data_IF_775622925154
#
_entry.id   IF_775622925154
#
_cell.length_a   1.000
_cell.length_b   1.000
_cell.length_c   1.000
_cell.angle_alpha   90.00
_cell.angle_beta   90.00
_cell.angle_gamma   90.00
#
_symmetry.space_group_name_H-M   'P 1'
#
loop_
_entity.id
_entity.type
_entity.pdbx_description
1 polymer ?
#
# COMPACT_ATOMS: atom_id res chain seq x y z
N UNK A 1 33.04 21.59 10.54
CA UNK A 1 32.63 21.15 11.97
C UNK A 1 31.58 20.49 12.62
N UNK A 2 32.02 18.67 12.93
CA UNK A 2 31.10 17.63 13.30
C UNK A 2 30.37 19.10 14.50
N UNK A 3 29.42 18.68 14.74
CA UNK A 3 28.24 19.21 15.93
C UNK A 3 28.80 18.02 17.30
N UNK A 4 28.55 18.38 18.25
CA UNK A 4 29.00 17.63 19.26
C UNK A 4 28.20 16.43 19.37
N UNK A 5 26.94 16.53 19.38
CA UNK A 5 26.04 15.35 19.14
C UNK A 5 25.97 14.50 18.30
N UNK A 6 26.86 14.74 17.24
CA UNK A 6 26.84 13.50 16.17
C UNK A 6 28.24 13.01 16.09
N UNK A 7 29.12 13.65 16.78
CA UNK A 7 30.11 12.94 17.40
C UNK A 7 30.10 11.88 18.70
N UNK A 8 28.69 12.45 19.73
CA UNK A 8 28.20 11.74 20.87
C UNK A 8 28.13 9.90 19.89
N UNK A 9 27.30 10.43 19.44
CA UNK A 9 26.61 8.90 18.80
C UNK A 9 27.54 8.35 17.39
N UNK A 10 29.01 8.87 17.62
CA UNK A 10 29.62 7.63 16.66
C UNK A 10 29.07 7.94 14.84
N UNK A 11 28.36 8.83 14.44
CA UNK A 11 27.82 9.19 13.03
C UNK A 11 28.93 10.07 12.42
N UNK A 12 30.02 10.05 12.98
CA UNK A 12 31.07 11.06 12.24
C UNK A 12 32.26 10.02 11.07
N UNK A 13 32.81 10.12 10.68
CA UNK A 13 33.92 9.68 9.57
C UNK A 13 34.90 8.34 10.93
N UNK A 14 34.65 7.01 10.27
CA UNK A 14 35.00 5.67 10.98
C UNK A 14 33.54 5.17 11.45
N UNK A 15 32.15 6.18 11.45
CA UNK A 15 31.07 5.60 11.75
C UNK A 15 30.93 3.87 11.08
N UNK A 16 30.60 2.93 11.76
CA UNK A 16 30.39 1.79 11.16
C UNK A 16 29.36 1.49 9.86
N UNK A 17 28.01 2.42 10.25
CA UNK A 17 27.30 2.87 9.09
C UNK A 17 28.01 3.45 7.80
N UNK A 18 27.73 2.12 6.99
CA UNK A 18 27.77 2.76 5.24
C UNK A 18 27.56 3.79 4.56
N UNK A 19 28.30 4.40 3.41
CA UNK A 19 27.86 5.61 3.08
C UNK A 19 26.89 4.78 1.93
N UNK A 20 25.82 5.75 2.29
CA UNK A 20 24.87 5.87 0.92
C UNK A 20 23.58 4.48 1.38
N UNK A 21 23.72 4.14 2.96
CA UNK A 21 22.57 3.54 3.29
C UNK A 21 21.78 4.17 3.77
N UNK A 22 20.24 4.00 3.67
CA UNK A 22 18.78 4.89 4.20
C UNK A 22 18.70 4.46 5.47
N UNK A 23 18.77 5.43 6.84
CA UNK A 23 18.38 4.57 8.26
C UNK A 23 17.24 5.40 8.54
N UNK A 24 16.39 5.02 9.37
CA UNK A 24 15.41 6.07 9.85
C UNK A 24 16.04 7.05 10.93
N UNK A 25 15.49 8.16 10.57
CA UNK A 25 16.22 9.37 11.45
C UNK A 25 14.97 10.05 12.61
N UNK A 26 15.10 10.44 13.66
CA UNK A 26 13.62 10.95 14.34
C UNK A 26 13.57 12.33 14.34
N UNK A 27 14.66 13.09 13.62
CA UNK A 27 13.96 14.87 14.15
C UNK A 27 13.82 15.08 12.10
N UNK A 28 13.46 16.25 11.75
CA UNK A 28 13.28 16.76 10.87
C UNK A 28 14.77 17.61 9.92
N UNK A 29 15.98 17.28 10.96
CA UNK A 29 17.00 17.72 10.59
C UNK A 29 17.95 16.64 10.34
N UNK A 30 18.78 16.13 10.08
CA UNK A 30 19.78 15.80 9.44
C UNK A 30 21.47 15.83 10.25
N UNK A 31 21.93 15.13 11.04
CA UNK A 31 23.14 15.36 11.51
C UNK A 31 24.18 16.02 10.22
N UNK A 32 24.74 17.07 10.59
CA UNK A 32 25.83 17.45 9.48
C UNK A 32 26.80 16.17 9.11
N UNK A 33 26.89 16.48 7.82
CA UNK A 33 27.47 14.92 6.74
C UNK A 33 26.53 13.72 6.26
N UNK A 34 25.19 13.95 6.86
CA UNK A 34 23.96 13.07 6.36
C UNK A 34 23.36 14.18 5.16
N UNK A 35 22.14 13.05 4.51
CA UNK A 35 21.20 14.22 3.55
C UNK A 35 20.08 13.44 4.02
N UNK A 36 18.86 13.76 3.41
CA UNK A 36 17.67 13.32 2.99
C UNK A 36 17.48 12.46 1.80
N UNK A 37 16.95 11.46 2.35
CA UNK A 37 16.52 10.62 1.09
C UNK A 37 15.06 11.23 0.45
N UNK A 38 15.16 12.39 -0.23
CA UNK A 38 13.68 13.46 -0.55
C UNK A 38 14.15 13.80 -2.02
N UNK A 39 14.58 12.90 -2.59
CA UNK A 39 14.94 13.77 -4.19
C UNK A 39 16.08 14.55 -4.62
N UNK A 40 16.20 15.18 -3.56
CA UNK A 40 17.94 16.22 -3.72
C UNK A 40 18.88 15.46 -4.84
N UNK A 41 19.87 16.50 -5.83
CA UNK A 41 20.81 16.02 -6.58
C UNK A 41 22.24 16.48 -5.33
N UNK A 42 22.98 15.47 -5.66
CA UNK A 42 24.10 16.11 -5.22
C UNK A 42 25.61 15.99 -5.95
N UNK A 43 26.92 16.45 -5.33
CA UNK A 43 27.57 16.22 -6.41
C UNK A 43 28.86 15.17 -5.89
N UNK A 44 29.59 14.38 -7.09
CA UNK A 44 30.38 13.50 -7.11
C UNK A 44 31.77 14.64 -6.42
N UNK A 45 31.84 15.24 -6.76
CA UNK A 45 33.08 16.42 -6.30
C UNK A 45 33.15 16.73 -4.32
N UNK A 46 31.63 16.61 -4.57
CA UNK A 46 31.62 16.80 -2.97
C UNK A 46 31.46 15.38 -1.64
N UNK A 47 30.13 14.51 -2.52
CA UNK A 47 30.72 13.28 -1.76
C UNK A 47 30.87 12.14 -2.78
N UNK A 48 31.94 11.98 -3.14
CA UNK A 48 32.57 11.02 -3.77
C UNK A 48 32.55 9.20 -3.80
N UNK A 49 32.40 9.33 -2.15
CA UNK A 49 31.78 7.85 -1.89
C UNK A 49 30.19 7.43 -1.88
N UNK A 50 30.14 8.61 -2.31
CA UNK A 50 28.17 8.67 -2.09
C UNK A 50 27.77 8.29 -3.69
N UNK A 51 28.81 9.12 -4.42
CA UNK A 51 28.48 9.03 -5.84
C UNK A 51 28.18 7.64 -6.17
N UNK A 52 29.72 6.85 -5.61
CA UNK A 52 29.85 5.10 -5.90
C UNK A 52 28.48 4.33 -5.58
N UNK A 53 27.90 4.71 -4.57
CA UNK A 53 26.31 4.28 -4.59
C UNK A 53 25.26 4.42 -4.69
N UNK A 54 25.33 5.96 -5.23
CA UNK A 54 24.07 6.33 -6.38
C UNK A 54 24.74 7.04 -7.62
N UNK A 55 25.34 6.53 -8.59
CA UNK A 55 25.73 7.43 -9.86
C UNK A 55 24.90 7.93 -10.36
N UNK A 56 23.75 8.08 -10.10
CA UNK A 56 22.75 9.13 -11.04
C UNK A 56 23.06 10.06 -9.89
N UNK A 57 23.85 10.79 -9.18
CA UNK A 57 23.93 12.10 -8.64
C UNK A 57 22.91 12.67 -7.79
N UNK A 58 21.90 11.72 -7.65
CA UNK A 58 20.46 11.67 -6.97
C UNK A 58 20.03 11.06 -5.77
N UNK A 59 19.80 11.01 -4.26
CA UNK A 59 19.07 10.27 -3.69
C UNK A 59 17.58 9.94 -4.24
N UNK A 60 17.12 8.68 -3.97
CA UNK A 60 15.64 8.26 -3.70
C UNK A 60 14.68 9.57 -2.98
N UNK A 61 13.86 9.61 -3.60
CA UNK A 61 12.75 10.21 -2.80
C UNK A 61 11.78 8.69 -2.49
N UNK A 62 11.92 9.18 -0.53
CA UNK A 62 11.76 8.05 -0.01
C UNK A 62 10.64 8.49 1.11
N UNK A 63 9.70 9.56 0.90
CA UNK A 63 8.90 10.11 2.11
C UNK A 63 7.91 9.44 1.14
N UNK A 64 7.13 8.88 2.18
CA UNK A 64 5.92 7.73 2.28
C UNK A 64 6.25 6.70 1.99
N UNK A 65 7.45 6.18 1.15
CA UNK A 65 7.83 5.09 0.65
C UNK A 65 7.91 3.77 1.57
N UNK A 66 8.27 2.64 1.44
CA UNK A 66 8.54 1.40 2.16
C UNK A 66 9.41 1.05 1.25
N UNK A 67 10.72 0.39 1.99
CA UNK A 67 12.18 -0.16 1.25
C UNK A 67 11.21 -1.76 1.45
N UNK A 68 11.75 -2.40 0.35
CA UNK A 68 11.31 -3.55 0.01
C UNK A 68 12.57 -4.49 -0.26
N UNK A 69 12.78 -5.60 -0.35
CA UNK A 69 14.24 -6.35 -0.67
C UNK A 69 13.97 -6.04 -2.34
N UNK A 70 14.97 -6.37 -3.41
CA UNK A 70 14.78 -6.41 -4.29
C UNK A 70 14.78 -7.93 -4.87
N UNK A 71 14.15 -8.83 -5.84
CA UNK A 71 13.69 -9.53 -5.98
C UNK A 71 14.99 -10.50 -6.82
N UNK A 72 15.85 -9.84 -7.21
CA UNK A 72 17.12 -10.49 -7.90
C UNK A 72 17.25 -11.86 -8.30
N UNK A 73 15.83 -12.13 -8.83
CA UNK A 73 15.96 -13.75 -9.77
C UNK A 73 14.98 -14.87 -8.61
N UNK A 74 14.56 -14.08 -7.87
CA UNK A 74 13.60 -15.37 -6.87
C UNK A 74 12.89 -15.50 -7.22
N UNK A 75 11.53 -14.67 -8.13
CA UNK A 75 10.68 -14.37 -8.79
C UNK A 75 9.40 -14.18 -7.99
N UNK A 76 9.87 -14.26 -6.89
CA UNK A 76 8.49 -13.00 -6.18
C UNK A 76 7.56 -11.96 -6.52
N UNK A 77 8.77 -10.82 -6.70
CA UNK A 77 8.75 -9.60 -7.10
C UNK A 77 9.40 -9.48 -8.46
N UNK A 78 9.61 -10.13 -9.60
CA UNK A 78 9.86 -9.85 -10.69
C UNK A 78 9.80 -9.08 -12.00
N UNK A 79 10.89 -8.73 -12.59
CA UNK A 79 10.79 -7.44 -13.65
C UNK A 79 10.92 -5.87 -12.70
N UNK A 80 11.26 -6.02 -11.74
CA UNK A 80 11.61 -4.42 -11.23
C UNK A 80 13.30 -4.91 -10.92
N UNK A 81 14.01 -3.36 -11.34
CA UNK A 81 14.77 -2.37 -11.06
C UNK A 81 14.78 -2.22 -9.56
N UNK A 82 16.30 -2.32 -9.24
CA UNK A 82 17.02 -1.53 -8.36
C UNK A 82 16.51 -0.38 -7.91
N UNK A 83 15.73 0.80 -6.99
CA UNK A 83 15.11 2.06 -7.01
C UNK A 83 14.40 2.12 -7.58
N UNK A 84 13.46 1.14 -8.31
CA UNK A 84 12.28 1.64 -9.16
C UNK A 84 10.99 2.09 -8.14
N UNK A 85 10.52 2.71 -8.44
CA UNK A 85 9.04 3.13 -7.23
C UNK A 85 7.96 2.02 -7.90
N UNK A 86 6.92 1.37 -7.12
CA UNK A 86 5.72 1.02 -7.35
C UNK A 86 4.95 1.28 -6.51
N UNK A 87 3.59 1.85 -7.38
CA UNK A 87 2.16 2.43 -7.08
C UNK A 87 1.89 0.81 -5.31
N UNK A 88 1.45 0.91 -4.86
CA UNK A 88 -0.06 0.38 -3.91
C UNK A 88 -0.40 -0.73 -5.16
N UNK A 89 -1.18 -2.29 -4.61
CA UNK A 89 -1.66 -3.16 -5.54
C UNK A 89 -2.41 -4.33 -4.60
N UNK A 90 -3.75 -4.09 -4.72
CA UNK A 90 -4.58 -4.96 -4.17
C UNK A 90 -4.61 -6.09 -5.10
N UNK A 91 -4.56 -7.26 -4.62
CA UNK A 91 -4.83 -8.38 -5.26
C UNK A 91 -6.04 -8.58 -5.36
N UNK A 92 -6.73 -9.02 -6.82
CA UNK A 92 -7.99 -9.30 -7.18
C UNK A 92 -9.09 -9.84 -6.23
N UNK A 93 -9.92 -9.69 -5.35
CA UNK A 93 -10.85 -10.50 -4.93
C UNK A 93 -12.51 -9.80 -4.97
N UNK A 94 -13.02 -11.26 -4.57
CA UNK A 94 -14.87 -11.03 -4.33
C UNK A 94 -15.20 -11.08 -3.42
N UNK A 95 -16.33 -10.13 -3.12
CA UNK A 95 -17.22 -10.81 -2.03
C UNK A 95 -18.08 -11.35 -2.53
N UNK A 96 -18.67 -12.34 -2.18
CA UNK A 96 -19.95 -12.97 -2.33
C UNK A 96 -20.87 -12.78 -1.09
N UNK A 97 -21.81 -12.67 -1.50
CA UNK A 97 -23.29 -12.28 -0.58
C UNK A 97 -24.24 -13.24 -1.52
N UNK A 98 -24.43 -13.90 -0.07
CA UNK A 98 -25.63 -15.16 -0.12
C UNK A 98 -27.10 -15.05 1.24
N UNK A 99 -27.95 -14.26 0.07
CA UNK A 99 -29.49 -13.84 0.57
C UNK A 99 -30.34 -15.33 0.79
N UNK A 100 -29.97 -15.62 2.15
CA UNK A 100 -31.25 -16.67 2.58
C UNK A 100 -33.07 -15.89 3.11
N UNK A 101 -33.48 -16.34 2.05
CA UNK A 101 -35.10 -16.40 2.58
C UNK A 101 -35.48 -17.66 3.69
N UNK A 102 -35.62 -17.67 4.49
CA UNK A 102 -35.98 -18.28 5.23
C UNK A 102 -37.42 -18.73 5.16
N UNK A 103 -38.36 -19.97 4.38
CA UNK A 103 -39.31 -20.65 4.51
C UNK A 103 -39.50 -21.58 5.47
N UNK A 104 -40.12 -21.25 6.72
CA UNK A 104 -40.88 -22.21 8.04
C UNK A 104 -41.27 -23.29 7.46
N UNK A 105 -42.01 -23.19 6.42
CA UNK A 105 -43.41 -23.94 6.10
C UNK A 105 -43.49 -24.26 4.43
N UNK A 106 -42.24 -24.73 3.76
CA UNK A 106 -42.34 -25.24 2.66
C UNK A 106 -41.06 -26.43 2.57
N UNK A 107 -41.87 -27.57 1.56
CA UNK A 107 -41.29 -28.50 1.54
C UNK A 107 -39.87 -28.60 0.17
N UNK A 108 -39.46 -29.43 0.55
CA UNK A 108 -37.93 -30.51 -0.26
C UNK A 108 -37.05 -29.43 -1.33
N UNK A 109 -36.10 -29.35 -0.70
CA UNK A 109 -34.97 -28.92 -1.48
C UNK A 109 -34.11 -30.15 -2.56
N UNK A 110 -35.09 -29.37 -3.93
CA UNK A 110 -34.94 -30.46 -4.50
C UNK A 110 -34.63 -29.24 -6.02
N UNK A 111 -34.67 -27.99 -5.80
CA UNK A 111 -34.78 -27.63 -7.27
C UNK A 111 -34.57 -26.00 -6.58
N UNK A 112 -32.89 -26.08 -7.01
CA UNK A 112 -31.94 -24.83 -6.85
C UNK A 112 -30.93 -24.90 -8.26
N UNK A 113 -31.84 -25.23 -9.48
CA UNK A 113 -31.70 -24.46 -10.95
C UNK A 113 -32.60 -23.36 -11.48
N UNK A 114 -31.85 -22.58 -11.68
CA UNK A 114 -32.58 -21.47 -12.52
C UNK A 114 -33.42 -20.38 -11.80
N UNK A 115 -32.99 -19.30 -11.57
CA UNK A 115 -33.58 -18.30 -10.96
C UNK A 115 -34.44 -17.94 -9.47
N UNK A 116 -33.74 -17.18 -9.17
CA UNK A 116 -33.98 -16.96 -7.34
C UNK A 116 -34.62 -15.28 -7.12
N UNK A 117 -35.89 -15.34 -7.91
CA UNK A 117 -36.66 -13.87 -7.43
C UNK A 117 -36.60 -14.23 -5.51
N UNK A 118 -36.43 -12.54 -5.53
CA UNK A 118 -36.15 -12.46 -3.85
C UNK A 118 -37.81 -11.78 -3.78
N UNK A 119 -38.44 -12.35 -3.11
CA UNK A 119 -39.79 -12.12 -2.55
C UNK A 119 -39.72 -12.01 -1.07
N UNK A 120 -40.03 -10.95 -0.06
CA UNK A 120 -40.18 -10.31 1.13
C UNK A 120 -40.97 -11.35 1.98
N UNK A 121 -39.96 -11.44 2.97
CA UNK A 121 -41.26 -12.02 4.07
C UNK A 121 -41.72 -10.62 4.45
N UNK A 122 -42.87 -10.21 4.49
CA UNK A 122 -43.54 -8.92 5.49
C UNK A 122 -44.15 -9.67 6.61
N UNK A 123 -44.46 -8.67 7.74
CA UNK A 123 -43.86 -7.27 8.51
C UNK A 123 -43.55 -7.20 9.15
N UNK A 124 -42.59 -6.61 9.09
CA UNK A 124 -41.92 -5.63 10.11
C UNK A 124 -41.59 -4.26 9.54
N UNK A 125 -41.80 -3.25 9.74
CA UNK A 125 -41.60 -1.60 9.54
C UNK A 125 -40.71 -1.06 9.96
N UNK A 126 -39.40 -0.92 9.58
CA UNK A 126 -39.78 -0.38 8.38
C UNK A 126 -39.19 -1.07 7.36
N UNK A 127 -40.20 -0.80 6.32
CA UNK A 127 -39.65 -1.85 4.89
C UNK A 127 -38.31 -0.87 3.74
N UNK A 128 -37.45 -1.47 3.56
CA UNK A 128 -36.54 -1.29 2.59
C UNK A 128 -37.34 -1.98 0.83
N UNK A 129 -37.88 -0.98 0.74
CA UNK A 129 -38.68 -1.80 -0.47
C UNK A 129 -37.20 -1.51 -2.35
N UNK A 130 -37.64 -2.63 -2.58
CA UNK A 130 -36.54 -2.99 -3.74
C UNK A 130 -36.93 -3.20 -5.06
N UNK A 131 -38.22 -3.43 -4.99
CA UNK A 131 -39.40 -3.49 -5.95
C UNK A 131 -39.20 -2.86 -7.22
N UNK A 132 -39.04 -1.84 -7.11
CA UNK A 132 -39.14 -0.33 -8.39
C UNK A 132 -37.31 0.63 -8.37
N UNK A 133 -36.25 -0.25 -8.35
CA UNK A 133 -35.10 0.19 -8.72
C UNK A 133 -34.65 -0.68 -10.76
N UNK A 134 -35.45 -0.05 -11.56
CA UNK A 134 -35.01 -0.25 -13.02
C UNK A 134 -33.85 -0.63 -12.68
N UNK A 135 -32.89 -1.80 -12.67
CA UNK A 135 -31.53 -2.35 -12.91
C UNK A 135 -31.07 -2.57 -14.22
N UNK A 136 -30.11 -1.12 -15.05
CA UNK A 136 -29.66 -1.78 -16.31
C UNK A 136 -29.26 -3.13 -16.94
N UNK A 137 -29.72 -3.67 -17.72
CA UNK A 137 -29.74 -5.54 -18.26
C UNK A 137 -28.45 -5.85 -18.20
N UNK A 138 -27.62 -5.52 -17.86
CA UNK A 138 -26.40 -5.98 -18.01
C UNK A 138 -25.82 -6.95 -16.72
N UNK A 139 -26.57 -5.83 -15.62
CA UNK A 139 -25.76 -6.77 -14.05
C UNK A 139 -26.69 -8.09 -13.45
N UNK A 140 -27.49 -8.48 -14.63
CA UNK A 140 -28.30 -9.86 -13.77
C UNK A 140 -27.20 -11.03 -15.08
N UNK A 141 -26.78 -11.72 -14.48
CA UNK A 141 -26.75 -13.04 -15.28
C UNK A 141 -27.40 -14.02 -13.72
N UNK A 142 -27.63 -15.36 -14.44
CA UNK A 142 -28.50 -16.14 -13.71
C UNK A 142 -28.45 -16.48 -12.27
N UNK A 143 -29.00 -16.02 -11.26
CA UNK A 143 -28.25 -15.66 -9.82
C UNK A 143 -28.28 -14.27 -9.46
N UNK A 144 -28.65 -13.30 -10.05
CA UNK A 144 -29.23 -11.83 -9.31
C UNK A 144 -28.69 -11.42 -7.78
N UNK A 145 -27.62 -10.81 -8.25
CA UNK A 145 -26.15 -9.86 -7.73
C UNK A 145 -27.24 -8.78 -8.00
N UNK A 146 -27.56 -7.87 -6.52
CA UNK A 146 -27.06 -6.10 -6.41
C UNK A 146 -25.98 -6.25 -6.07
N UNK A 147 -25.12 -5.06 -6.90
CA UNK A 147 -23.87 -4.85 -6.72
C UNK A 147 -23.50 -4.42 -5.47
N UNK A 148 -23.29 -5.02 -4.50
CA UNK A 148 -22.97 -4.52 -2.89
C UNK A 148 -21.38 -4.17 -3.04
N UNK A 149 -20.98 -2.74 -3.04
CA UNK A 149 -19.56 -2.36 -3.21
C UNK A 149 -19.60 -2.15 -1.85
N UNK A 150 -18.13 -2.68 -1.46
CA UNK A 150 -17.39 -2.77 -0.28
C UNK A 150 -17.46 -0.81 0.02
N UNK A 151 -17.06 0.27 0.36
CA UNK A 151 -16.95 1.42 0.17
C UNK A 151 -15.78 1.71 -0.73
N UNK A 152 -15.47 2.53 -1.27
CA UNK A 152 -14.44 2.22 -2.08
C UNK A 152 -12.81 3.46 -1.17
N UNK A 153 -12.20 3.19 -1.45
CA UNK A 153 -11.07 3.13 -0.76
C UNK A 153 -11.17 4.12 0.40
N UNK A 154 -10.56 4.52 1.64
CA UNK A 154 -11.18 5.66 2.42
C UNK A 154 -9.71 6.92 2.24
N UNK A 155 -8.61 5.98 1.27
CA UNK A 155 -7.30 7.24 0.98
C UNK A 155 -6.71 6.35 0.00
N UNK A 156 -5.78 7.40 -0.20
CA UNK A 156 -5.31 6.83 -2.02
C UNK A 156 -3.73 5.56 -1.48
N UNK A 157 -3.86 4.85 -0.34
CA UNK A 157 -2.58 4.01 -0.63
C UNK A 157 -3.59 3.57 0.90
N UNK A 158 -3.09 1.65 1.01
CA UNK A 158 -2.99 0.89 1.99
C UNK A 158 -1.72 0.78 2.92
N UNK A 159 -1.65 1.25 4.04
CA UNK A 159 -0.65 1.44 4.52
C UNK A 159 -0.38 0.29 5.69
N UNK A 160 0.50 -0.41 6.54
CA UNK A 160 0.48 -1.04 7.93
C UNK A 160 0.74 0.63 8.92
N UNK A 161 0.30 0.10 9.96
CA UNK A 161 0.63 1.16 11.25
C UNK A 161 1.64 1.54 11.33
N UNK A 162 2.42 2.52 11.25
CA UNK A 162 3.47 3.04 11.20
C UNK A 162 3.53 4.36 11.82
N UNK A 163 5.00 4.73 12.26
CA UNK A 163 5.38 5.92 12.59
C UNK A 163 6.42 6.85 11.53
N UNK A 164 6.11 8.61 11.44
CA UNK A 164 6.81 8.64 10.73
C UNK A 164 8.30 9.05 11.11
N UNK A 165 9.32 8.90 10.56
CA UNK A 165 10.66 9.54 10.64
C UNK A 165 11.48 9.48 9.07
N UNK A 166 12.41 10.39 9.57
CA UNK A 166 13.34 10.95 8.00
C UNK A 166 13.98 9.50 7.63
N UNK A 167 13.81 9.12 5.88
CA UNK A 167 15.16 8.75 5.81
C UNK A 167 16.67 9.59 5.11
N UNK A 168 17.64 9.39 6.11
CA UNK A 168 18.93 9.54 5.29
C UNK A 168 20.32 8.99 5.14
N UNK A 169 20.86 9.31 4.73
CA UNK A 169 22.11 8.76 4.06
C UNK A 169 23.41 9.54 4.65
N UNK A 170 24.45 8.62 4.95
CA UNK A 170 25.55 8.93 5.18
C UNK A 170 26.15 9.79 3.97
N UNK A 171 26.50 10.63 3.81
CA UNK A 171 27.13 11.42 2.69
C UNK A 171 29.26 11.16 2.52
N UNK A 172 29.65 11.18 3.80
CA UNK A 172 31.38 11.31 4.05
C UNK A 172 31.54 10.18 4.57
#
# INVERSE_FOLDING_TARGET
MCNRFSKNLGLGEGSALPVGVPIPWPSATPPTGWLKCNGAAFTASQYPKLALAYPALRLPDLRGEFIRGWDDGRGVDAGRSLLSAQNHDLGPHVHRYGFWTARLNDSSLADFAGTTILKQITPATPVIDFDNYPLPNSVITDGGVVSASTQPMSSTETRPRNVAFNYIVRAA
#
